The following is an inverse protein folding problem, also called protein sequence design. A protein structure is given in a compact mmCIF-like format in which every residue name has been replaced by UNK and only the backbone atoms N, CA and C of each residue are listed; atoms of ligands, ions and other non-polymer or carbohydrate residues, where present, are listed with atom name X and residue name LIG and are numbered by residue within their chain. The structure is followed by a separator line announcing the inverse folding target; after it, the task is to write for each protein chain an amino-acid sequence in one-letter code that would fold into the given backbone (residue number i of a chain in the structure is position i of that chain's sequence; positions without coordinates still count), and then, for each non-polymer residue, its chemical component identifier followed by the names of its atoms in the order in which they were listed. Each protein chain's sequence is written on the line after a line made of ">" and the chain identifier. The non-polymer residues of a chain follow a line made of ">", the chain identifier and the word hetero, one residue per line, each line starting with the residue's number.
data_IF_304025413576
#
_entry.id   IF_304025413576
#
_cell.length_a   1.000
_cell.length_b   1.000
_cell.length_c   1.000
_cell.angle_alpha   90.00
_cell.angle_beta   90.00
_cell.angle_gamma   90.00
#
_symmetry.space_group_name_H-M   'P 1'
#
loop_
_entity.id
_entity.type
_entity.pdbx_description
1 polymer ?
#
# COMPACT_ATOMS: atom_id res chain seq x y z
N UNK A 1 31.55 19.35 27.37
CA UNK A 1 30.37 17.93 27.31
C UNK A 1 29.26 17.77 27.09
N UNK A 2 28.88 19.18 27.74
CA UNK A 2 27.24 18.68 27.70
C UNK A 2 26.41 19.29 26.58
N UNK A 3 26.90 19.76 25.79
CA UNK A 3 26.50 20.48 24.42
C UNK A 3 26.32 19.16 23.44
N UNK A 4 27.45 18.70 23.52
CA UNK A 4 27.63 17.40 22.33
C UNK A 4 26.60 16.22 22.29
N UNK A 5 26.53 16.38 23.42
CA UNK A 5 25.14 15.25 23.98
C UNK A 5 23.77 15.44 23.73
N UNK A 6 23.69 16.59 23.73
CA UNK A 6 22.63 17.32 23.42
C UNK A 6 22.14 17.28 22.13
N UNK A 7 22.84 17.79 21.08
CA UNK A 7 22.39 17.33 19.98
C UNK A 7 22.81 16.59 19.15
N UNK A 8 23.57 15.53 20.16
CA UNK A 8 23.76 14.46 19.13
C UNK A 8 22.45 13.67 19.86
N UNK A 9 22.16 13.61 20.85
CA UNK A 9 20.64 12.80 21.04
C UNK A 9 19.51 13.25 20.75
N UNK A 10 19.35 14.95 20.25
CA UNK A 10 18.12 15.36 18.95
C UNK A 10 17.97 14.57 17.72
N UNK A 11 19.59 14.77 17.26
CA UNK A 11 19.55 14.49 15.89
C UNK A 11 19.54 12.61 15.74
N UNK A 12 20.17 12.45 16.56
CA UNK A 12 19.95 10.86 16.36
C UNK A 12 18.54 10.53 16.89
N UNK A 13 17.73 10.78 17.29
CA UNK A 13 16.52 10.54 17.53
C UNK A 13 15.40 10.83 16.09
N UNK A 14 15.91 12.12 15.79
CA UNK A 14 15.28 12.71 14.39
C UNK A 14 15.68 11.82 13.42
N UNK A 15 16.57 10.92 13.07
CA UNK A 15 17.57 10.25 12.39
C UNK A 15 16.61 8.83 12.12
N UNK A 16 15.96 8.24 13.43
CA UNK A 16 15.81 6.71 14.16
C UNK A 16 14.22 6.94 13.32
N UNK A 17 13.67 8.30 13.34
CA UNK A 17 11.97 9.12 13.44
C UNK A 17 12.30 8.81 11.79
N UNK A 18 12.72 8.39 11.03
CA UNK A 18 12.93 8.87 9.67
C UNK A 18 11.85 7.67 9.09
N UNK A 19 10.47 7.99 9.54
CA UNK A 19 9.55 7.18 8.39
C UNK A 19 9.82 6.75 7.41
N UNK A 20 10.14 5.56 6.98
CA UNK A 20 10.89 5.42 5.49
C UNK A 20 9.02 4.49 4.86
N UNK A 21 8.58 5.37 4.93
CA UNK A 21 7.53 5.34 4.18
C UNK A 21 7.57 5.94 2.84
N UNK A 22 6.89 5.44 2.04
CA UNK A 22 7.07 5.68 0.42
C UNK A 22 8.19 6.41 0.17
N UNK A 23 9.24 6.11 0.22
CA UNK A 23 10.38 7.13 -0.50
C UNK A 23 10.54 6.33 -1.61
N UNK A 24 10.20 4.84 -1.61
CA UNK A 24 10.66 4.07 -3.36
C UNK A 24 9.51 4.30 -4.32
N UNK A 25 9.60 4.49 -5.46
CA UNK A 25 8.28 4.47 -6.39
C UNK A 25 8.44 2.49 -6.61
N UNK A 26 7.32 2.02 -6.08
CA UNK A 26 6.91 0.64 -6.27
C UNK A 26 6.17 0.65 -7.41
N UNK A 27 6.49 -0.38 -8.89
CA UNK A 27 5.98 -0.78 -10.14
C UNK A 27 4.12 -0.44 -9.85
N UNK A 28 3.78 0.03 -10.62
CA UNK A 28 2.41 0.47 -10.56
C UNK A 28 1.53 -0.88 -11.03
N UNK A 29 0.50 -1.36 -10.41
CA UNK A 29 0.03 -2.48 -10.64
C UNK A 29 -0.66 -2.87 -12.16
N UNK A 30 -0.64 -4.36 -12.32
CA UNK A 30 -0.90 -4.99 -14.01
C UNK A 30 -1.71 -6.18 -13.92
N UNK A 31 -2.31 -5.64 -15.12
CA UNK A 31 -3.51 -6.57 -15.57
C UNK A 31 -2.87 -7.99 -15.33
N UNK A 32 -3.73 -8.93 -14.97
CA UNK A 32 -3.30 -10.35 -14.37
C UNK A 32 -2.95 -10.58 -12.91
N UNK A 33 -2.41 -9.62 -12.08
CA UNK A 33 -2.63 -9.21 -10.87
C UNK A 33 -3.25 -9.38 -9.94
N UNK A 34 -3.03 -10.55 -8.57
CA UNK A 34 -4.31 -10.75 -7.94
C UNK A 34 -4.08 -9.75 -6.47
N UNK A 35 -5.06 -9.62 -6.18
CA UNK A 35 -5.11 -8.10 -5.56
C UNK A 35 -6.47 -8.84 -4.16
N UNK A 36 -5.92 -8.38 -2.49
CA UNK A 36 -7.03 -7.96 -1.69
C UNK A 36 -7.68 -7.35 -1.54
N UNK A 37 -9.63 -7.75 -1.89
CA UNK A 37 -10.22 -6.56 -1.75
C UNK A 37 -10.44 -6.33 -0.40
N UNK A 38 -10.27 -5.27 0.44
CA UNK A 38 -10.84 -4.84 1.82
C UNK A 38 -12.55 -4.31 1.67
N UNK A 39 -13.30 -4.70 2.02
CA UNK A 39 -14.94 -4.12 2.15
C UNK A 39 -14.96 -4.10 3.86
N UNK A 40 -15.73 -2.78 4.51
CA UNK A 40 -15.94 -2.53 5.40
C UNK A 40 -16.78 -3.55 5.88
N UNK A 41 -17.79 -3.59 5.41
CA UNK A 41 -18.92 -4.92 6.22
C UNK A 41 -18.25 -6.23 5.59
N UNK A 42 -17.44 -6.95 5.55
CA UNK A 42 -16.84 -8.22 5.60
C UNK A 42 -16.57 -8.38 6.63
N UNK A 43 -17.09 -9.78 6.92
CA UNK A 43 -16.67 -10.86 8.53
C UNK A 43 -15.15 -10.99 8.94
N UNK A 44 -14.58 -10.12 9.76
CA UNK A 44 -12.70 -10.23 10.28
C UNK A 44 -12.94 -11.56 9.94
N UNK A 45 -11.82 -11.94 9.14
CA UNK A 45 -10.93 -13.44 8.59
C UNK A 45 -11.18 -13.57 7.42
N UNK A 46 -12.31 -12.75 6.73
CA UNK A 46 -12.82 -12.57 5.00
C UNK A 46 -12.15 -11.97 4.41
N UNK A 47 -11.10 -12.54 3.58
CA UNK A 47 -9.90 -11.85 2.23
C UNK A 47 -10.85 -12.10 0.86
N UNK A 48 -11.79 -10.86 0.38
CA UNK A 48 -11.82 -11.08 -0.90
C UNK A 48 -10.83 -11.05 -1.98
N UNK A 49 -10.45 -12.18 -2.70
CA UNK A 49 -9.44 -12.23 -3.60
C UNK A 49 -10.15 -11.75 -4.72
N UNK A 50 -9.18 -10.97 -5.75
CA UNK A 50 -9.80 -10.19 -7.13
C UNK A 50 -8.47 -10.75 -8.06
N UNK A 51 -8.73 -10.49 -8.96
CA UNK A 51 -7.61 -10.37 -10.46
C UNK A 51 -8.04 -9.19 -10.87
N UNK A 52 -7.36 -8.45 -11.55
CA UNK A 52 -7.02 -7.30 -12.38
C UNK A 52 -7.33 -7.30 -13.60
N UNK A 53 -8.37 -7.16 -14.17
CA UNK A 53 -8.58 -7.21 -15.52
C UNK A 53 -8.17 -6.12 -16.14
N UNK A 54 -8.70 -5.33 -16.41
CA UNK A 54 -8.07 -4.01 -16.62
C UNK A 54 -7.39 -2.57 -15.44
N UNK A 55 -6.55 -1.94 -16.18
CA UNK A 55 -5.42 -1.05 -15.64
C UNK A 55 -6.10 0.53 -16.09
N UNK A 56 -6.19 1.68 -15.57
CA UNK A 56 -6.51 2.84 -16.21
C UNK A 56 -5.44 3.77 -15.51
N UNK A 57 -4.77 4.37 -16.34
CA UNK A 57 -3.36 5.22 -15.92
C UNK A 57 -4.11 6.64 -16.64
N UNK A 58 -3.73 7.65 -14.84
CA UNK A 58 -3.99 8.83 -15.20
C UNK A 58 -3.19 9.74 -16.13
N UNK A 59 -3.29 11.10 -16.25
CA UNK A 59 -2.36 12.07 -17.23
C UNK A 59 -0.88 11.83 -16.43
N UNK A 60 -0.98 11.64 -15.22
CA UNK A 60 0.86 11.33 -15.03
C UNK A 60 1.25 10.44 -15.44
N UNK A 61 0.56 9.59 -15.93
CA UNK A 61 1.22 8.06 -16.27
C UNK A 61 1.27 6.88 -15.02
N UNK A 62 0.35 6.95 -13.48
CA UNK A 62 0.03 5.93 -12.40
C UNK A 62 -1.06 5.83 -12.52
N UNK A 63 -1.22 4.12 -12.15
CA UNK A 63 -2.50 3.85 -12.34
C UNK A 63 -3.18 4.28 -10.82
N UNK A 64 -4.55 4.97 -11.15
CA UNK A 64 -5.58 5.52 -10.24
C UNK A 64 -6.61 4.75 -10.44
N UNK A 65 -6.55 4.21 -10.98
CA UNK A 65 -8.23 2.85 -11.48
C UNK A 65 -7.84 1.56 -12.04
N UNK A 66 -8.53 0.78 -11.31
CA UNK A 66 -8.69 -0.48 -11.93
C UNK A 66 -9.59 -1.43 -11.87
N UNK A 67 -10.28 -2.39 -13.13
CA UNK A 67 -11.09 -3.66 -12.85
C UNK A 67 -10.81 -4.29 -12.33
N UNK A 68 -11.46 -4.88 -11.52
CA UNK A 68 -11.32 -6.39 -10.42
C UNK A 68 -12.35 -7.44 -10.67
N UNK A 69 -11.88 -8.43 -11.57
CA UNK A 69 -12.95 -9.46 -11.45
C UNK A 69 -12.99 -9.97 -9.94
N UNK A 70 -13.91 -10.12 -9.42
CA UNK A 70 -14.17 -11.52 -8.05
C UNK A 70 -14.84 -12.63 -8.78
N UNK A 71 -13.85 -13.64 -7.81
CA UNK A 71 -15.11 -15.09 -7.87
C UNK A 71 -15.79 -15.19 -6.79
N UNK A 72 -16.97 -14.40 -6.93
CA UNK A 72 -17.80 -15.02 -5.25
C UNK A 72 -17.58 -16.59 -5.31
N UNK A 73 -17.63 -17.07 -4.41
CA UNK A 73 -17.33 -18.58 -3.35
C UNK A 73 -19.11 -18.13 -3.32
N UNK A 74 -19.87 -19.42 -4.14
CA UNK A 74 -21.03 -19.20 -3.96
C UNK A 74 -21.96 -19.79 -2.44
N UNK A 75 -22.03 -19.10 -1.43
CA UNK A 75 -22.65 -19.21 -0.47
C UNK A 75 -23.48 -20.33 -0.80
N UNK A 76 -23.47 -21.49 -0.31
CA UNK A 76 -24.17 -22.49 -0.28
C UNK A 76 -24.84 -23.24 1.78
#
# INVERSE_FOLDING_TARGET
>A
CRQFWKCWYQDHLQELQQRRCWRFKHPDVKRGDVVIIHEDNLPPLKWLLGAIEEVFTGSDGHVRVVLVCIKRDALK
#
